data_IF_049143136389
#
_entry.id   IF_049143136389
#
_cell.length_a   1.000
_cell.length_b   1.000
_cell.length_c   1.000
_cell.angle_alpha   90.00
_cell.angle_beta   90.00
_cell.angle_gamma   90.00
#
_symmetry.space_group_name_H-M   'P 1'
#
loop_
_entity.id
_entity.type
_entity.pdbx_description
1 polymer ?
#
# COMPACT_ATOMS: atom_id res chain seq x y z
N UNK A 1 -15.39 1.13 9.70
CA UNK A 1 -14.75 1.33 11.31
C UNK A 1 -14.73 2.86 11.36
N UNK A 2 -14.83 3.90 10.36
CA UNK A 2 -14.88 5.65 10.82
C UNK A 2 -15.93 6.02 10.44
N UNK A 3 -17.05 5.42 10.65
CA UNK A 3 -18.56 6.02 10.48
C UNK A 3 -18.54 6.31 12.47
N UNK A 4 -19.63 7.42 12.68
CA UNK A 4 -20.15 7.85 14.17
C UNK A 4 -20.58 7.04 14.33
N UNK A 5 -19.91 6.13 15.40
CA UNK A 5 -20.58 5.42 15.98
C UNK A 5 -19.55 5.60 17.39
N UNK A 6 -20.79 5.28 19.06
CA UNK A 6 -20.35 5.60 20.41
C UNK A 6 -18.85 5.14 20.45
N UNK A 7 -18.30 5.69 20.68
CA UNK A 7 -16.48 5.82 21.05
C UNK A 7 -16.52 4.27 21.12
N UNK A 8 -16.23 3.31 20.04
CA UNK A 8 -16.19 1.79 20.09
C UNK A 8 -14.71 1.72 19.99
N UNK A 9 -14.20 0.45 20.76
CA UNK A 9 -12.67 0.41 20.75
C UNK A 9 -11.99 0.39 19.10
N UNK A 10 -12.80 -0.41 18.10
CA UNK A 10 -12.37 -0.42 16.69
C UNK A 10 -11.78 1.15 16.48
N UNK A 11 -13.30 2.04 16.81
CA UNK A 11 -12.85 3.30 16.38
C UNK A 11 -11.16 3.65 16.83
N UNK A 12 -11.21 3.01 18.51
CA UNK A 12 -9.46 4.01 18.96
C UNK A 12 -8.46 3.55 18.15
N UNK A 13 -8.45 1.78 17.91
CA UNK A 13 -7.68 1.37 16.83
C UNK A 13 -7.15 2.35 16.05
N UNK A 14 -8.14 3.01 15.06
CA UNK A 14 -8.21 3.73 13.83
C UNK A 14 -7.60 5.08 13.85
N UNK A 15 -8.44 5.70 14.94
CA UNK A 15 -7.35 6.86 15.49
C UNK A 15 -6.35 7.29 15.86
N UNK A 16 -6.22 5.92 16.80
CA UNK A 16 -4.57 5.96 17.12
C UNK A 16 -3.20 5.53 15.74
N UNK A 17 -3.90 5.13 14.51
CA UNK A 17 -3.41 4.98 13.20
C UNK A 17 -2.66 6.48 12.91
N UNK A 18 -4.19 7.02 13.28
CA UNK A 18 -3.57 8.60 12.54
C UNK A 18 -2.76 9.67 13.12
N UNK A 19 -3.35 9.20 15.02
CA UNK A 19 -1.94 9.74 15.67
C UNK A 19 -0.80 9.52 15.48
N UNK A 20 -0.16 8.04 15.08
CA UNK A 20 1.13 7.45 15.03
C UNK A 20 1.51 8.09 13.85
N UNK A 21 0.73 8.36 12.81
CA UNK A 21 0.92 8.79 11.69
C UNK A 21 1.69 10.35 11.46
N UNK A 22 1.36 11.34 12.84
CA UNK A 22 1.47 12.60 12.73
C UNK A 22 2.02 12.98 14.41
N UNK A 23 3.19 11.64 14.68
CA UNK A 23 3.89 11.53 15.74
C UNK A 23 2.69 12.12 17.47
N UNK A 24 1.96 11.86 17.12
CA UNK A 24 0.73 12.16 18.29
C UNK A 24 0.08 13.61 18.38
N UNK A 25 0.73 14.55 17.66
CA UNK A 25 0.38 15.77 17.28
C UNK A 25 -1.13 15.95 17.13
N UNK A 26 -1.75 16.03 18.03
CA UNK A 26 -3.45 16.54 17.86
C UNK A 26 -4.16 17.16 16.60
N UNK A 27 -3.45 18.07 16.59
CA UNK A 27 -4.46 19.22 15.18
C UNK A 27 -3.94 18.36 13.76
N UNK A 28 -2.38 18.34 13.79
CA UNK A 28 -2.03 17.69 12.31
C UNK A 28 -2.86 16.32 12.16
N UNK A 29 -3.12 15.21 13.29
CA UNK A 29 -3.41 14.10 13.06
C UNK A 29 -4.89 14.29 13.03
N UNK A 30 -5.74 15.22 13.38
CA UNK A 30 -6.84 15.89 13.31
C UNK A 30 -7.23 15.88 11.77
N UNK A 31 -6.49 17.40 11.35
CA UNK A 31 -6.56 17.58 10.16
C UNK A 31 -6.35 16.14 8.85
N UNK A 32 -5.43 15.63 9.18
CA UNK A 32 -5.35 13.95 8.55
C UNK A 32 -6.52 13.32 8.27
N UNK A 33 -7.51 13.33 9.20
CA UNK A 33 -8.40 12.32 9.17
C UNK A 33 -9.67 13.36 8.51
N UNK A 34 -9.92 14.30 8.96
CA UNK A 34 -10.51 15.28 7.98
C UNK A 34 -10.28 15.28 6.68
N UNK A 35 -9.11 15.50 6.25
CA UNK A 35 -8.63 14.93 4.60
C UNK A 35 -9.22 13.72 3.83
N UNK A 36 -9.02 12.93 4.98
CA UNK A 36 -9.23 11.50 4.53
C UNK A 36 -10.74 11.32 5.11
N UNK A 37 -11.14 11.44 5.58
CA UNK A 37 -12.86 11.43 5.53
C UNK A 37 -13.76 12.03 4.20
N UNK A 38 -12.82 13.43 3.69
CA UNK A 38 -13.43 13.89 2.87
C UNK A 38 -12.97 13.26 1.40
N UNK A 39 -12.00 12.99 1.26
CA UNK A 39 -11.11 11.93 0.11
C UNK A 39 -11.44 10.75 0.15
N UNK A 40 -11.98 9.59 1.28
CA UNK A 40 -13.62 8.58 1.19
C UNK A 40 -14.45 8.74 0.42
N UNK A 41 -15.62 10.17 1.02
CA UNK A 41 -16.86 10.98 0.18
C UNK A 41 -16.16 10.68 -1.61
N UNK A 42 -14.96 11.40 -1.86
CA UNK A 42 -14.94 12.43 -2.92
C UNK A 42 -14.70 10.77 -3.84
N UNK A 43 -14.32 10.12 -3.35
CA UNK A 43 -13.38 8.75 -4.09
C UNK A 43 -14.62 7.41 -4.25
N UNK A 44 -15.12 7.80 -3.26
CA UNK A 44 -16.80 6.78 -2.99
C UNK A 44 -16.02 5.42 -2.85
N UNK A 45 -15.67 5.46 -1.84
CA UNK A 45 -14.81 4.25 -1.35
C UNK A 45 -16.05 3.22 -0.07
N UNK A 46 -16.97 3.74 -0.34
CA UNK A 46 -18.34 2.93 0.56
C UNK A 46 -19.06 1.91 -0.87
N UNK A 47 -19.01 2.31 -1.67
CA UNK A 47 -18.89 1.00 -2.83
C UNK A 47 -17.84 0.25 -3.49
N UNK A 48 -16.78 0.56 -3.29
CA UNK A 48 -15.06 0.26 -4.13
C UNK A 48 -15.28 -0.89 -4.57
N UNK A 49 -15.77 -1.74 -3.23
CA UNK A 49 -15.51 -3.22 -2.91
C UNK A 49 -16.42 -4.14 -3.99
N UNK A 50 -17.39 -3.59 -4.08
CA UNK A 50 -18.38 -4.22 -5.30
C UNK A 50 -18.28 -3.60 -6.98
N UNK A 51 -17.21 -2.71 -6.95
CA UNK A 51 -17.12 -2.44 -8.67
C UNK A 51 -16.33 -3.56 -9.22
N UNK A 52 -16.78 -4.01 -10.10
CA UNK A 52 -15.82 -4.85 -11.38
C UNK A 52 -15.12 -3.87 -12.39
N UNK A 53 -13.95 -3.64 -11.15
CA UNK A 53 -12.56 -3.56 -12.24
C UNK A 53 -11.66 -3.87 -12.63
N UNK A 54 -12.17 -5.22 -13.37
CA UNK A 54 -11.35 -6.32 -14.01
C UNK A 54 -10.63 -7.32 -13.36
N UNK A 55 -10.04 -8.22 -14.27
CA UNK A 55 -9.09 -9.08 -13.43
C UNK A 55 -7.78 -9.27 -14.15
N UNK A 56 -7.28 -8.14 -15.26
CA UNK A 56 -6.02 -8.03 -15.60
C UNK A 56 -4.84 -7.75 -14.53
N UNK A 57 -4.75 -7.26 -13.85
CA UNK A 57 -4.05 -6.58 -12.52
C UNK A 57 -3.65 -7.65 -11.50
N UNK A 58 -5.14 -8.93 -11.44
CA UNK A 58 -4.42 -9.88 -10.77
C UNK A 58 -3.46 -10.38 -9.87
N UNK A 59 -2.43 -10.92 -11.20
CA UNK A 59 -1.03 -10.99 -11.31
C UNK A 59 -0.23 -9.76 -10.89
N UNK A 60 -0.42 -8.66 -11.02
CA UNK A 60 0.74 -7.95 -10.50
C UNK A 60 0.16 -7.46 -9.13
N UNK A 61 -0.95 -7.61 -8.45
CA UNK A 61 -1.25 -7.97 -6.65
C UNK A 61 -2.30 -8.77 -6.45
N UNK A 62 -2.17 -9.21 -5.28
CA UNK A 62 -2.81 -10.09 -4.62
C UNK A 62 -2.74 -10.67 -2.69
N UNK A 63 -3.47 -10.41 -2.15
CA UNK A 63 -3.81 -11.59 -1.05
C UNK A 63 -3.75 -13.10 -0.78
N UNK A 64 -2.60 -13.22 -0.15
CA UNK A 64 -2.69 -14.41 -0.19
C UNK A 64 -1.66 -14.97 1.21
N UNK A 65 -2.17 -15.91 1.96
CA UNK A 65 -1.30 -16.28 3.06
C UNK A 65 -1.32 -15.39 4.26
N UNK A 66 -1.06 -15.38 5.47
CA UNK A 66 -0.44 -14.89 6.80
C UNK A 66 1.04 -15.08 7.31
N UNK A 67 1.68 -13.99 7.89
CA UNK A 67 2.90 -14.13 8.50
C UNK A 67 2.78 -14.24 9.67
N UNK A 68 4.16 -14.53 10.41
CA UNK A 68 4.38 -15.39 11.54
C UNK A 68 3.36 -14.61 13.17
N UNK A 69 3.30 -13.02 12.68
CA UNK A 69 2.54 -12.18 13.66
C UNK A 69 0.97 -12.13 13.59
N UNK A 70 0.51 -12.57 12.43
CA UNK A 70 -1.00 -12.60 12.00
C UNK A 70 -1.02 -11.57 11.03
N UNK A 71 -0.45 -10.78 10.05
CA UNK A 71 -0.60 -10.20 9.02
C UNK A 71 -1.07 -10.85 8.30
N UNK A 72 -2.05 -10.29 6.93
CA UNK A 72 -2.65 -10.58 5.92
C UNK A 72 -0.97 -10.27 4.90
N UNK A 73 -0.93 -11.13 4.26
CA UNK A 73 0.18 -10.76 3.19
C UNK A 73 -0.11 -10.44 1.79
N UNK A 74 0.29 -9.01 1.53
CA UNK A 74 0.07 -8.68 -0.12
C UNK A 74 0.81 -8.48 -0.90
N UNK A 75 1.11 -9.45 -1.72
CA UNK A 75 1.78 -9.53 -2.87
C UNK A 75 1.85 -8.34 -4.13
N UNK A 76 3.16 -7.85 -4.41
CA UNK A 76 2.85 -6.68 -5.59
C UNK A 76 4.09 -7.35 -6.07
N UNK A 77 3.80 -7.81 -7.40
CA UNK A 77 4.70 -8.65 -8.55
C UNK A 77 4.73 -7.03 -9.64
N UNK A 78 5.53 -6.22 -9.56
CA UNK A 78 6.36 -5.55 -10.39
C UNK A 78 6.42 -5.77 -11.23
N UNK A 79 6.72 -7.00 -11.97
CA UNK A 79 7.50 -7.46 -13.19
C UNK A 79 6.55 -7.78 -14.44
N UNK A 80 5.44 -7.86 -13.54
CA UNK A 80 4.10 -8.05 -14.76
C UNK A 80 3.77 -6.67 -14.98
N UNK A 81 4.25 -5.41 -14.87
CA UNK A 81 4.02 -4.23 -15.34
C UNK A 81 5.16 -3.91 -16.54
N UNK A 82 5.79 -4.66 -16.88
CA UNK A 82 6.58 -4.53 -17.88
C UNK A 82 6.19 -5.27 -19.55
N UNK A 83 5.40 -6.27 -19.06
CA UNK A 83 4.34 -6.54 -20.79
C UNK A 83 3.78 -5.02 -21.49
N UNK A 84 3.97 -5.39 -22.48
CA UNK A 84 3.72 -4.04 -23.41
C UNK A 84 2.13 -3.85 -23.60
N UNK A 85 1.66 -4.64 -23.62
CA UNK A 85 -0.07 -4.94 -24.18
C UNK A 85 -0.56 -4.83 -22.45
N UNK A 86 -0.41 -5.68 -21.30
CA UNK A 86 -0.92 -4.62 -19.98
C UNK A 86 -0.59 -3.29 -19.94
N UNK A 87 0.63 -2.86 -19.78
CA UNK A 87 1.07 -1.50 -19.96
C UNK A 87 0.42 -0.48 -20.77
N UNK A 88 0.39 -0.70 -21.82
CA UNK A 88 -0.68 -0.05 -22.54
C UNK A 88 -2.42 0.10 -22.59
N UNK A 89 -2.56 -0.97 -21.76
CA UNK A 89 -4.17 -1.31 -21.39
C UNK A 89 -4.61 -0.74 -19.82
N UNK A 90 -3.36 -0.35 -19.35
CA UNK A 90 -3.50 -0.24 -17.92
C UNK A 90 -2.55 1.17 -17.82
N UNK A 91 -2.12 2.26 -18.55
CA UNK A 91 -1.41 3.41 -17.85
C UNK A 91 -1.44 4.07 -19.45
N UNK A 92 -1.33 3.89 -20.75
CA UNK A 92 -1.86 4.83 -22.23
C UNK A 92 -2.92 5.68 -22.11
N UNK A 93 -3.84 5.75 -20.99
CA UNK A 93 -4.58 7.05 -20.83
C UNK A 93 -4.94 7.42 -19.44
N UNK A 94 -5.10 8.56 -19.58
CA UNK A 94 -5.09 9.51 -18.16
C UNK A 94 -6.45 8.47 -17.22
N UNK A 95 -7.72 7.98 -18.13
CA UNK A 95 -8.70 7.37 -17.44
C UNK A 95 -8.26 6.02 -17.15
N UNK A 96 -7.70 5.35 -17.61
CA UNK A 96 -7.02 3.90 -17.38
C UNK A 96 -5.67 3.82 -16.41
N UNK A 97 -4.79 4.84 -15.63
CA UNK A 97 -4.16 5.41 -14.36
C UNK A 97 -5.54 5.11 -13.54
N UNK A 98 -6.62 6.16 -13.92
CA UNK A 98 -7.56 6.61 -12.76
C UNK A 98 -8.34 5.07 -12.20
N UNK A 99 -8.09 4.35 -13.17
CA UNK A 99 -9.01 3.20 -13.31
C UNK A 99 -7.60 1.98 -12.38
N UNK A 100 -6.36 2.18 -12.85
CA UNK A 100 -5.56 1.44 -12.07
C UNK A 100 -5.13 1.99 -10.12
N UNK A 101 -5.29 3.50 -10.42
CA UNK A 101 -5.24 4.02 -9.07
C UNK A 101 -6.55 3.27 -7.95
N UNK A 102 -7.73 3.37 -9.02
CA UNK A 102 -9.02 3.06 -8.30
C UNK A 102 -8.83 1.18 -7.92
N UNK A 103 -8.37 0.48 -8.39
CA UNK A 103 -8.33 -0.78 -8.33
C UNK A 103 -7.25 -0.79 -7.19
N UNK A 104 -5.90 -0.17 -7.18
CA UNK A 104 -5.03 -0.66 -6.02
C UNK A 104 -5.81 -0.25 -4.98
N UNK A 105 -6.56 0.82 -4.55
CA UNK A 105 -7.52 1.59 -3.86
C UNK A 105 -8.57 0.29 -3.10
N UNK A 106 -9.48 -0.41 -4.48
CA UNK A 106 -10.03 -1.81 -3.97
C UNK A 106 -9.54 -2.63 -3.46
N UNK A 107 -8.16 -3.18 -3.45
CA UNK A 107 -7.07 -4.24 -3.35
C UNK A 107 -6.73 -3.79 -1.63
N UNK A 108 -6.45 -2.64 -1.39
CA UNK A 108 -6.01 -2.11 -0.07
C UNK A 108 -7.48 -2.33 1.05
N UNK A 109 -8.56 -1.94 0.45
CA UNK A 109 -9.78 -2.39 1.29
C UNK A 109 -10.08 -3.75 1.27
N UNK A 110 -9.83 -4.55 0.19
CA UNK A 110 -10.19 -5.88 1.06
C UNK A 110 -8.77 -6.45 1.28
N UNK A 111 -7.25 -5.88 1.69
CA UNK A 111 -7.22 -6.47 2.39
C UNK A 111 -7.43 -5.74 4.17
N UNK A 112 -8.08 -4.66 4.38
CA UNK A 112 -8.61 -4.05 5.71
C UNK A 112 -9.72 -5.13 6.14
N UNK A 113 -10.50 -5.37 5.04
CA UNK A 113 -11.82 -6.61 5.70
C UNK A 113 -11.46 -7.85 6.26
N UNK A 114 -9.88 -8.56 6.14
CA UNK A 114 -9.08 -9.23 6.50
C UNK A 114 -8.54 -8.69 8.15
N UNK A 115 -8.71 -7.54 8.39
CA UNK A 115 -7.73 -6.93 9.99
C UNK A 115 -9.08 -7.26 11.16
N UNK A 116 -8.63 -7.36 12.30
CA UNK A 116 -9.24 -6.85 13.44
C UNK A 116 -8.48 -6.08 14.15
N UNK A 117 -9.61 -5.07 14.28
CA UNK A 117 -9.81 -3.56 15.01
C UNK A 117 -9.71 -3.76 16.40
N UNK A 118 -10.03 -4.54 16.90
CA UNK A 118 -9.89 -4.66 18.42
C UNK A 118 -8.50 -4.44 19.16
N UNK A 119 -9.05 -4.45 20.87
CA UNK A 119 -7.29 -3.98 21.39
C UNK A 119 -6.38 -4.95 21.28
N UNK A 120 -5.29 -5.12 20.69
CA UNK A 120 -4.59 -5.95 20.45
C UNK A 120 -4.48 -6.67 19.27
N UNK A 121 -5.41 -6.35 18.47
CA UNK A 121 -5.71 -7.52 16.74
C UNK A 121 -4.95 -6.84 16.06
N UNK A 122 -4.75 -7.91 15.00
CA UNK A 122 -4.08 -6.90 13.76
C UNK A 122 -4.37 -6.48 12.76
N UNK A 123 -4.27 -5.32 12.71
CA UNK A 123 -4.86 -3.56 12.31
C UNK A 123 -3.89 -3.62 11.53
N UNK A 124 -3.03 -4.23 10.77
CA UNK A 124 -1.83 -4.21 9.51
C UNK A 124 -1.63 -4.93 9.03
N UNK A 125 -1.20 -4.65 7.22
CA UNK A 125 -0.48 -6.03 6.58
C UNK A 125 0.95 -6.30 6.62
N UNK A 126 1.50 -7.06 5.96
CA UNK A 126 2.50 -7.03 5.34
C UNK A 126 2.61 -7.04 3.79
N UNK A 127 3.63 -6.16 3.17
CA UNK A 127 3.63 -6.73 1.56
C UNK A 127 4.76 -6.67 1.53
N UNK A 128 4.78 -8.20 0.62
CA UNK A 128 5.78 -7.98 -0.76
C UNK A 128 6.00 -7.67 -1.70
N UNK A 129 6.85 -7.22 -1.90
CA UNK A 129 7.14 -6.76 -3.13
C UNK A 129 8.16 -7.00 -4.15
N UNK A 130 7.94 -7.72 -5.34
CA UNK A 130 8.86 -8.46 -6.42
C UNK A 130 9.27 -7.68 -7.73
N UNK A 131 10.43 -7.28 -7.28
CA UNK A 131 10.51 -6.20 -8.33
C UNK A 131 11.58 -7.27 -9.26
N UNK A 132 11.45 -8.43 -9.69
CA UNK A 132 12.19 -8.76 -10.37
C UNK A 132 11.48 -8.56 -11.78
N UNK A 133 12.69 -8.47 -12.70
CA UNK A 133 11.94 -7.53 -14.01
C UNK A 133 10.92 -6.70 -13.62
N UNK A 134 11.47 -6.02 -12.88
CA UNK A 134 10.50 -4.61 -12.66
C UNK A 134 10.73 -3.30 -13.65
N UNK A 135 9.76 -2.70 -14.28
CA UNK A 135 10.01 -1.78 -15.36
C UNK A 135 11.41 -0.60 -14.74
N UNK A 136 12.08 -0.54 -15.69
CA UNK A 136 13.23 0.28 -15.38
C UNK A 136 12.69 1.66 -15.32
N UNK A 137 13.60 2.36 -15.44
CA UNK A 137 13.28 3.85 -14.96
C UNK A 137 13.00 4.49 -16.65
N UNK A 138 12.94 4.27 -18.06
CA UNK A 138 12.70 4.34 -19.03
C UNK A 138 10.89 4.47 -18.73
N UNK A 139 10.19 3.66 -18.39
CA UNK A 139 8.83 3.58 -18.23
C UNK A 139 8.23 4.17 -17.46
N UNK A 140 8.16 5.85 -17.81
CA UNK A 140 7.77 6.85 -17.35
C UNK A 140 6.39 7.01 -16.65
N UNK A 141 5.11 6.15 -17.54
CA UNK A 141 4.06 6.40 -16.71
C UNK A 141 3.80 5.19 -15.33
N UNK A 142 4.29 4.19 -15.83
CA UNK A 142 4.19 2.97 -14.70
C UNK A 142 4.82 4.04 -13.47
N UNK A 143 5.76 4.24 -13.69
CA UNK A 143 6.36 4.88 -12.35
C UNK A 143 5.41 6.09 -11.59
N UNK A 144 4.79 6.93 -12.35
CA UNK A 144 3.89 8.23 -12.38
C UNK A 144 3.06 7.29 -11.42
N UNK A 145 2.30 6.46 -12.05
CA UNK A 145 0.80 5.79 -11.53
C UNK A 145 1.36 5.45 -10.14
N UNK A 146 2.03 4.38 -10.24
CA UNK A 146 3.00 3.79 -8.88
C UNK A 146 3.22 4.68 -7.71
N UNK A 147 3.55 5.98 -8.43
CA UNK A 147 4.24 7.33 -7.42
C UNK A 147 3.08 7.21 -6.66
N UNK A 148 1.88 7.84 -7.85
CA UNK A 148 0.52 8.53 -6.90
C UNK A 148 0.03 7.37 -6.37
N UNK A 149 -0.03 6.14 -7.04
CA UNK A 149 -0.44 4.88 -5.60
C UNK A 149 -0.07 5.28 -4.19
N UNK A 150 1.56 5.32 -4.26
CA UNK A 150 1.97 5.03 -2.64
C UNK A 150 1.47 6.57 -2.00
N UNK A 151 2.02 7.50 -2.90
CA UNK A 151 1.47 8.96 -2.15
C UNK A 151 -0.28 8.83 -1.60
N UNK A 152 -1.59 8.20 -2.30
CA UNK A 152 -2.64 8.08 -1.63
C UNK A 152 -2.67 7.30 -0.73
N UNK A 153 -1.88 6.15 -0.87
CA UNK A 153 -2.33 5.02 0.44
C UNK A 153 -1.28 5.62 1.54
N UNK A 154 -0.38 6.90 1.84
CA UNK A 154 0.45 6.90 2.66
C UNK A 154 -0.96 8.29 3.49
N UNK A 155 -1.24 9.11 2.52
CA UNK A 155 -2.23 10.20 2.93
C UNK A 155 -3.45 9.36 3.35
N UNK A 156 -3.89 8.20 2.86
CA UNK A 156 -5.26 7.98 3.26
C UNK A 156 -5.22 6.68 4.06
N UNK A 157 -4.49 6.23 4.28
CA UNK A 157 -4.22 4.81 4.86
C UNK A 157 -3.22 4.73 6.00
N UNK A 158 -3.09 5.35 7.00
CA UNK A 158 -1.73 5.36 7.82
C UNK A 158 -2.02 4.73 8.85
N UNK A 159 -0.83 4.12 9.12
CA UNK A 159 0.04 3.04 9.54
C UNK A 159 -0.84 1.53 9.41
N UNK A 160 -1.40 1.05 8.16
CA UNK A 160 -2.07 0.02 7.30
C UNK A 160 -1.12 -1.36 6.99
N UNK A 161 0.24 -0.75 6.89
CA UNK A 161 1.41 -1.58 6.67
C UNK A 161 2.10 -1.61 7.84
N UNK A 162 2.51 -2.69 8.01
CA UNK A 162 3.19 -3.16 9.59
C UNK A 162 4.91 -3.11 8.43
N UNK A 163 5.24 -3.82 7.86
CA UNK A 163 6.53 -3.65 6.85
C UNK A 163 6.07 -4.29 5.37
N UNK A 164 7.11 -3.68 4.53
CA UNK A 164 7.06 -3.44 3.18
C UNK A 164 8.64 -4.41 2.97
N UNK A 165 8.46 -6.23 2.51
CA UNK A 165 9.73 -6.82 2.34
C UNK A 165 10.02 -6.41 0.64
N UNK A 166 11.42 -6.54 0.65
CA UNK A 166 11.28 -5.76 -1.09
C UNK A 166 12.18 -7.15 -1.47
N UNK A 167 12.13 -7.68 -2.40
CA UNK A 167 12.74 -9.19 -3.00
C UNK A 167 13.01 -9.01 -4.29
N UNK A 168 14.12 -9.58 -4.85
CA UNK A 168 14.76 -9.51 -6.02
C UNK A 168 15.04 -8.62 -6.70
N UNK A 169 15.54 -7.77 -5.69
CA UNK A 169 15.55 -5.69 -6.20
C UNK A 169 17.21 -5.95 -6.87
N UNK A 170 16.64 -4.54 -8.10
CA UNK A 170 17.21 -4.20 -8.87
C UNK A 170 18.71 -3.89 -9.17
N UNK A 171 20.06 -3.54 -9.07
CA UNK A 171 20.70 -2.85 -8.80
C UNK A 171 20.40 -1.03 -8.67
N UNK A 172 19.60 -1.13 -9.58
CA UNK A 172 19.60 0.71 -10.09
C UNK A 172 18.17 0.93 -8.99
N UNK A 173 17.79 0.17 -8.61
CA UNK A 173 16.47 0.29 -7.64
C UNK A 173 17.20 0.70 -6.32
N UNK A 174 18.05 0.60 -5.95
CA UNK A 174 19.22 0.45 -4.77
C UNK A 174 20.16 2.00 -5.02
N UNK A 175 20.00 2.34 -6.10
CA UNK A 175 20.91 3.40 -6.45
C UNK A 175 19.24 4.92 -6.40
N UNK A 176 18.07 4.46 -6.87
CA UNK A 176 17.10 5.47 -6.84
C UNK A 176 16.46 5.47 -5.61
N UNK A 177 16.32 4.17 -4.70
CA UNK A 177 16.21 3.70 -3.66
C UNK A 177 17.07 5.18 -2.53
N UNK A 178 18.36 5.05 -2.75
CA UNK A 178 19.42 5.86 -2.02
C UNK A 178 19.15 7.45 -2.14
N UNK A 179 18.81 7.99 -3.24
CA UNK A 179 18.76 9.01 -3.43
C UNK A 179 17.01 9.70 -3.12
N UNK A 180 16.22 8.99 -3.35
CA UNK A 180 15.07 8.71 -2.22
C UNK A 180 15.13 8.88 -1.12
N UNK A 181 15.65 8.62 -0.38
CA UNK A 181 15.91 8.43 0.96
C UNK A 181 15.79 9.30 1.80
N UNK A 182 16.11 10.21 1.25
CA UNK A 182 16.53 11.84 2.75
C UNK A 182 15.34 12.21 2.74
N UNK A 183 14.40 12.06 1.82
CA UNK A 183 13.10 12.87 1.62
C UNK A 183 11.54 11.75 2.25
N UNK A 184 12.60 10.72 2.85
CA UNK A 184 11.97 9.60 3.27
C UNK A 184 11.67 9.90 5.02
N UNK A 185 10.06 10.09 5.46
CA UNK A 185 10.42 9.86 7.10
C UNK A 185 10.53 8.73 7.35
N UNK A 186 11.52 8.99 8.95
CA UNK A 186 11.75 7.99 9.27
C UNK A 186 11.02 6.64 9.70
N UNK A 187 10.21 7.00 9.96
CA UNK A 187 8.75 5.40 9.91
C UNK A 187 8.71 4.93 8.43
N UNK A 188 8.64 5.39 7.48
CA UNK A 188 8.66 4.82 6.25
C UNK A 188 9.78 4.48 5.96
N UNK A 189 11.13 4.57 6.57
CA UNK A 189 11.94 3.76 5.95
C UNK A 189 12.16 2.27 7.14
N UNK A 190 11.79 2.79 8.14
CA UNK A 190 11.67 1.31 9.25
C UNK A 190 10.55 0.18 8.87
N UNK A 191 9.71 0.43 8.12
CA UNK A 191 9.07 -0.24 7.74
C UNK A 191 9.74 -0.82 6.47
N UNK A 192 10.71 -0.07 5.83
CA UNK A 192 11.25 -0.86 4.55
C UNK A 192 12.27 -2.34 5.04
N UNK A 193 12.15 -3.32 4.31
CA UNK A 193 13.17 -4.15 4.78
C UNK A 193 13.49 -4.96 3.28
N UNK A 194 14.81 -5.10 2.90
CA UNK A 194 15.13 -5.39 1.76
C UNK A 194 16.37 -6.84 1.89
N UNK A 195 15.07 -7.58 1.11
CA UNK A 195 15.50 -9.39 1.42
C UNK A 195 17.28 -9.55 0.43
N UNK A 196 18.14 -9.94 1.30
CA UNK A 196 19.14 -10.18 0.09
C UNK A 196 18.84 -11.98 -0.23
N UNK A 197 19.00 -11.80 -2.01
CA UNK A 197 19.06 -13.43 -2.94
C UNK A 197 18.91 -14.92 -1.81
N UNK A 198 20.20 -14.40 -1.17
CA UNK A 198 20.64 -15.37 -0.52
C UNK A 198 20.01 -15.78 0.92
N UNK A 199 18.92 -15.23 1.21
CA UNK A 199 18.72 -15.53 3.00
C UNK A 199 16.59 -14.80 2.64
N UNK A 200 16.22 -14.68 1.53
CA UNK A 200 15.08 -14.67 1.04
C UNK A 200 14.15 -15.24 2.46
N UNK A 201 14.22 -16.74 2.44
CA UNK A 201 13.63 -17.40 3.59
C UNK A 201 13.73 -16.50 4.77
N UNK A 202 15.17 -16.68 4.95
CA UNK A 202 15.10 -16.38 6.71
C UNK A 202 14.63 -14.78 6.66
N UNK A 203 14.96 -13.98 6.05
CA UNK A 203 13.76 -12.95 5.78
C UNK A 203 12.52 -12.38 5.85
N UNK A 204 12.09 -13.53 5.40
CA UNK A 204 10.12 -13.56 5.20
C UNK A 204 9.76 -14.30 6.86
N UNK A 205 11.10 -15.16 7.15
CA UNK A 205 10.04 -15.75 8.35
C UNK A 205 10.58 -14.70 9.83
N UNK A 206 11.01 -13.89 9.97
CA UNK A 206 11.76 -12.60 11.33
C UNK A 206 10.47 -11.63 11.42
#
# INVERSE_FOLDING_TARGET
PLLPSKGGEKTNVVLLKFLRARDYKVNESFEMLKKTLQWRKDFKIQSILEEDLGSDLAPAAYMSGIDNQGHPICYNIFGVLDDEKLYNKTFGTEEKRKQFLRWRVQLMEKGIQQLDFKAGGVSSLLQINDLKNSPGPSKKEVRVATKQAVDLLQDNYPEFVAKSIFINVPFWYYAVHSLLSPFLTQRTKSKFVFARPAKVTETSLK
#
